data_IF_733686687102
#
_entry.id   IF_733686687102
#
_cell.length_a   1.000
_cell.length_b   1.000
_cell.length_c   1.000
_cell.angle_alpha   90.00
_cell.angle_beta   90.00
_cell.angle_gamma   90.00
#
_symmetry.space_group_name_H-M   'P 1'
#
loop_
_entity.id
_entity.type
_entity.pdbx_description
1 polymer ?
#
# COMPACT_ATOMS: atom_id res chain seq x y z
N UNK A 1 -10.61 -14.58 -15.93
CA UNK A 1 -9.63 -15.32 -14.92
C UNK A 1 -8.93 -13.84 -14.42
N UNK A 2 -9.47 -13.06 -13.72
CA UNK A 2 -8.97 -11.63 -13.23
C UNK A 2 -9.41 -11.73 -12.06
N UNK A 3 -10.51 -12.15 -12.04
CA UNK A 3 -11.46 -12.65 -10.55
C UNK A 3 -10.79 -12.45 -8.92
N UNK A 4 -9.67 -13.34 -9.20
CA UNK A 4 -9.20 -13.25 -7.97
C UNK A 4 -7.57 -11.99 -7.51
N UNK A 5 -7.66 -10.82 -8.40
CA UNK A 5 -6.60 -9.80 -8.14
C UNK A 5 -8.08 -9.17 -8.11
N UNK A 6 -9.07 -9.03 -8.27
CA UNK A 6 -9.58 -8.24 -7.34
C UNK A 6 -9.74 -8.29 -5.80
N UNK A 7 -8.50 -7.50 -5.27
CA UNK A 7 -8.27 -6.69 -3.90
C UNK A 7 -9.59 -6.17 -4.11
N UNK A 8 -10.44 -6.16 -3.08
CA UNK A 8 -11.55 -4.69 -2.79
C UNK A 8 -11.18 -3.72 -3.14
N UNK A 9 -11.39 -3.01 -4.02
CA UNK A 9 -11.82 -2.02 -4.68
C UNK A 9 -10.55 -0.74 -3.80
N UNK A 10 -10.91 -0.71 -2.60
CA UNK A 10 -10.18 -0.23 -1.49
C UNK A 10 -8.86 -0.43 -1.40
N UNK A 11 -8.50 -1.91 -1.54
CA UNK A 11 -7.21 -2.41 -1.50
C UNK A 11 -6.27 -1.74 -3.06
N UNK A 12 -6.97 -1.93 -3.78
CA UNK A 12 -6.40 -1.64 -5.23
C UNK A 12 -6.37 0.01 -5.21
N UNK A 13 -7.34 0.73 -4.52
CA UNK A 13 -6.68 2.03 -4.60
C UNK A 13 -5.57 2.25 -3.79
N UNK A 14 -5.56 1.68 -2.55
CA UNK A 14 -4.36 2.16 -1.58
C UNK A 14 -2.86 1.68 -2.47
N UNK A 15 -2.69 0.38 -3.09
CA UNK A 15 -1.71 0.11 -3.51
C UNK A 15 -1.39 0.90 -4.90
N UNK A 16 -2.07 1.60 -5.36
CA UNK A 16 -2.29 2.27 -6.66
C UNK A 16 -1.86 3.73 -6.34
N UNK A 17 -2.38 4.55 -4.69
CA UNK A 17 -1.66 5.42 -4.65
C UNK A 17 -0.27 5.21 -3.97
N UNK A 18 -0.22 3.97 -3.46
CA UNK A 18 1.45 3.90 -2.48
C UNK A 18 2.49 3.94 -4.07
N UNK A 19 1.78 3.16 -4.98
CA UNK A 19 3.05 3.21 -5.91
C UNK A 19 3.13 4.70 -6.47
N UNK A 20 1.43 5.50 -6.90
CA UNK A 20 2.58 6.67 -7.46
C UNK A 20 2.75 7.81 -6.71
N UNK A 21 2.43 7.65 -5.49
CA UNK A 21 3.54 8.45 -4.41
C UNK A 21 4.67 8.22 -4.17
N UNK A 22 5.18 6.65 -4.16
CA UNK A 22 6.20 6.11 -4.16
C UNK A 22 7.20 6.21 -5.44
N UNK A 23 6.25 6.15 -6.61
CA UNK A 23 7.52 6.30 -8.08
C UNK A 23 7.57 7.91 -8.17
N UNK A 24 6.74 8.80 -7.81
CA UNK A 24 6.30 10.22 -8.15
C UNK A 24 7.51 10.77 -7.62
N UNK A 25 7.60 10.61 -6.14
CA UNK A 25 8.92 10.59 -5.39
C UNK A 25 10.08 10.23 -5.49
N UNK A 26 10.34 9.00 -6.04
CA UNK A 26 11.66 8.21 -6.34
C UNK A 26 11.50 9.00 -7.64
N UNK A 27 10.87 9.18 -8.80
CA UNK A 27 11.24 10.27 -10.03
C UNK A 27 12.18 11.37 -9.94
N UNK A 28 11.12 12.04 -8.91
CA UNK A 28 11.83 13.57 -7.81
C UNK A 28 12.81 13.58 -7.69
N UNK A 29 13.58 12.76 -6.88
CA UNK A 29 14.42 12.34 -5.86
C UNK A 29 15.62 12.06 -7.14
N UNK A 30 15.37 10.69 -7.50
CA UNK A 30 16.36 10.37 -8.75
C UNK A 30 16.58 11.34 -9.71
N UNK A 31 15.78 12.27 -10.70
CA UNK A 31 16.27 13.60 -11.00
C UNK A 31 17.41 14.27 -10.41
N UNK A 32 16.96 14.80 -8.80
CA UNK A 32 18.22 15.50 -8.33
C UNK A 32 19.58 15.14 -8.35
N UNK A 33 19.36 13.30 -8.41
CA UNK A 33 20.88 12.76 -8.24
C UNK A 33 21.20 12.29 -9.64
N UNK A 34 20.85 13.03 -10.62
CA UNK A 34 20.47 12.43 -12.16
C UNK A 34 20.89 10.78 -12.39
N UNK A 35 19.93 10.05 -11.56
CA UNK A 35 19.93 8.78 -11.55
C UNK A 35 18.29 8.07 -11.45
N UNK A 36 17.55 8.85 -12.81
CA UNK A 36 16.27 8.91 -12.47
C UNK A 36 15.76 7.42 -12.81
N UNK A 37 16.00 6.25 -13.04
CA UNK A 37 16.09 5.10 -13.49
C UNK A 37 16.11 4.10 -11.94
N UNK A 38 17.01 4.71 -11.32
CA UNK A 38 17.29 3.88 -10.11
C UNK A 38 16.52 4.36 -8.94
N UNK A 39 15.96 5.79 -9.49
CA UNK A 39 15.25 6.39 -7.91
C UNK A 39 13.27 6.16 -8.70
N UNK A 40 13.30 5.55 -9.65
CA UNK A 40 11.97 4.67 -10.08
C UNK A 40 11.81 3.58 -9.59
N UNK A 41 12.89 2.76 -9.70
CA UNK A 41 13.06 1.39 -9.35
C UNK A 41 12.85 1.29 -8.14
N UNK A 42 13.71 2.20 -7.31
CA UNK A 42 13.15 1.92 -5.64
C UNK A 42 12.44 2.88 -5.34
N UNK A 43 12.00 3.56 -5.28
CA UNK A 43 10.74 4.53 -4.93
C UNK A 43 9.61 3.19 -5.36
N UNK A 44 9.55 2.81 -6.51
CA UNK A 44 7.99 1.93 -6.96
C UNK A 44 8.28 0.40 -6.35
N UNK A 45 9.32 -0.03 -5.85
CA UNK A 45 9.38 -1.00 -5.11
C UNK A 45 9.50 -0.58 -3.75
N UNK A 46 9.88 0.27 -3.05
CA UNK A 46 9.22 0.88 -1.88
C UNK A 46 8.22 1.34 -1.45
N UNK A 47 7.28 1.80 -2.51
CA UNK A 47 5.73 1.89 -2.72
C UNK A 47 4.66 0.41 -2.62
N UNK A 48 5.38 -0.30 -3.21
CA UNK A 48 4.67 -1.64 -3.68
C UNK A 48 4.66 -2.15 -2.34
N UNK A 49 6.06 -2.43 -1.52
CA UNK A 49 6.19 -2.99 -0.30
C UNK A 49 5.83 -1.83 0.93
N UNK A 50 5.77 -0.55 0.97
CA UNK A 50 4.92 0.22 2.44
C UNK A 50 3.20 -0.45 1.95
N UNK A 51 2.97 -0.44 0.70
CA UNK A 51 1.32 -0.94 0.59
C UNK A 51 0.93 -2.14 0.77
N UNK A 52 1.78 -2.91 0.66
CA UNK A 52 1.66 -4.64 0.76
C UNK A 52 1.88 -5.29 2.39
N UNK A 53 2.88 -4.35 3.11
CA UNK A 53 3.26 -4.06 4.36
C UNK A 53 2.24 -3.75 5.45
N UNK A 54 2.05 -2.80 4.74
CA UNK A 54 0.40 -2.16 5.28
C UNK A 54 -0.55 -2.41 5.32
N UNK A 55 -0.72 -3.51 4.54
CA UNK A 55 -2.21 -4.57 4.16
C UNK A 55 -2.46 -5.38 5.00
N UNK A 56 -1.13 -5.84 5.04
CA UNK A 56 -0.72 -7.44 5.70
C UNK A 56 -0.71 -6.87 7.66
N UNK A 57 -0.43 -5.86 7.64
CA UNK A 57 -0.95 -5.34 9.06
C UNK A 57 -1.98 -4.97 9.75
N UNK A 58 -2.86 -4.26 8.77
CA UNK A 58 -3.99 -3.94 8.38
C UNK A 58 -5.03 -4.99 8.68
N UNK A 59 -5.01 -5.98 7.60
CA UNK A 59 -5.28 -7.00 8.21
C UNK A 59 -5.22 -7.69 9.62
N UNK A 60 -3.97 -7.78 9.89
CA UNK A 60 -3.83 -8.15 11.31
C UNK A 60 -4.75 -7.60 12.51
N UNK A 61 -4.60 -5.84 12.66
CA UNK A 61 -5.57 -5.37 13.14
C UNK A 61 -6.67 -5.30 12.97
N UNK A 62 -7.23 -5.08 11.73
CA UNK A 62 -8.77 -5.63 11.34
C UNK A 62 -9.20 -6.54 12.27
N UNK A 63 -8.47 -8.07 12.46
CA UNK A 63 -8.91 -8.77 13.35
C UNK A 63 -9.18 -8.60 14.48
N UNK A 64 -8.07 -7.72 15.22
CA UNK A 64 -8.15 -7.17 16.46
C UNK A 64 -9.64 -5.89 16.84
N UNK A 65 -9.34 -4.67 15.39
CA UNK A 65 -10.12 -4.23 15.81
C UNK A 65 -12.15 -4.68 15.70
N UNK A 66 -12.04 -6.27 14.73
CA UNK A 66 -13.19 -6.44 14.33
C UNK A 66 -13.51 -6.92 15.94
N UNK A 67 -12.64 -7.67 16.32
CA UNK A 67 -13.02 -8.32 17.62
C UNK A 67 -13.53 -6.94 18.82
N UNK A 68 -12.56 -5.93 19.28
CA UNK A 68 -13.45 -4.86 20.38
C UNK A 68 -14.62 -4.15 19.84
N UNK A 69 -14.86 -4.00 18.44
CA UNK A 69 -16.26 -3.51 18.03
C UNK A 69 -17.59 -4.62 18.05
N UNK A 70 -17.15 -6.05 17.87
CA UNK A 70 -17.76 -6.93 18.06
C UNK A 70 -18.55 -6.66 19.84
N UNK A 71 -17.92 -6.56 20.74
CA UNK A 71 -18.25 -5.98 22.24
C UNK A 71 -19.23 -5.29 22.84
N UNK A 72 -18.74 -3.92 22.15
CA UNK A 72 -19.78 -2.90 22.23
C UNK A 72 -21.02 -2.93 21.43
N UNK A 73 -21.16 -4.08 20.97
CA UNK A 73 -22.60 -3.45 20.12
C UNK A 73 -23.50 -4.52 21.14
N UNK A 74 -23.20 -5.46 22.00
CA UNK A 74 -23.94 -6.69 22.94
C UNK A 74 -23.76 -6.02 24.25
N UNK A 75 -23.92 -4.63 24.93
CA UNK A 75 -24.07 -3.90 25.67
C UNK A 75 -25.44 -3.19 26.01
#
# INVERSE_FOLDING_TARGET
>A
MLDKLSLTDKENDLLAKGIAIGAGVGILVGALLNYVTLGFAAGGVVGILVSLTYSFYLRMRKKALIEGKQTSIKK
#
